data_IF_657150784490
#
_entry.id   IF_657150784490
#
_cell.length_a   1.000
_cell.length_b   1.000
_cell.length_c   1.000
_cell.angle_alpha   90.00
_cell.angle_beta   90.00
_cell.angle_gamma   90.00
#
_symmetry.space_group_name_H-M   'P 1'
#
loop_
_entity.id
_entity.type
_entity.pdbx_description
1 polymer ?
#
# COMPACT_ATOMS: atom_id res chain seq x y z
N UNK A 1 -47.11 -13.70 -21.05
CA UNK A 1 -46.03 -12.45 -21.34
C UNK A 1 -45.48 -11.55 -19.97
N UNK A 2 -45.88 -12.54 -18.75
CA UNK A 2 -45.96 -11.30 -17.32
C UNK A 2 -44.57 -11.63 -16.55
N UNK A 3 -43.73 -12.53 -16.71
CA UNK A 3 -42.38 -13.18 -15.68
C UNK A 3 -41.19 -12.42 -16.75
N UNK A 4 -41.21 -11.75 -17.42
CA UNK A 4 -39.99 -11.61 -17.91
C UNK A 4 -39.49 -10.15 -17.18
N UNK A 5 -40.17 -9.29 -17.07
CA UNK A 5 -40.42 -8.24 -16.40
C UNK A 5 -38.95 -7.85 -14.76
N UNK A 6 -39.83 -8.84 -13.73
CA UNK A 6 -39.52 -8.94 -12.83
C UNK A 6 -37.87 -9.75 -12.52
N UNK A 7 -37.41 -10.28 -14.02
CA UNK A 7 -36.30 -11.55 -13.76
C UNK A 7 -34.84 -9.88 -14.27
N UNK A 8 -35.61 -8.85 -15.07
CA UNK A 8 -34.62 -7.76 -15.76
C UNK A 8 -34.04 -6.91 -14.31
N UNK A 9 -34.99 -6.54 -13.47
CA UNK A 9 -34.56 -5.88 -12.46
C UNK A 9 -33.85 -6.34 -11.01
N UNK A 10 -33.91 -7.66 -11.18
CA UNK A 10 -33.09 -8.41 -10.22
C UNK A 10 -31.95 -8.89 -10.53
N UNK A 11 -31.41 -9.06 -12.07
CA UNK A 11 -30.13 -8.74 -12.65
C UNK A 11 -29.35 -7.25 -12.81
N UNK A 12 -30.13 -6.25 -13.09
CA UNK A 12 -29.51 -4.89 -12.89
C UNK A 12 -28.87 -4.51 -11.04
N UNK A 13 -30.07 -4.96 -10.33
CA UNK A 13 -29.31 -5.15 -8.35
C UNK A 13 -27.94 -5.69 -8.36
N UNK A 14 -28.14 -6.92 -9.48
CA UNK A 14 -26.43 -7.41 -9.25
C UNK A 14 -25.72 -6.82 -9.92
N UNK A 15 -25.66 -5.96 -10.68
CA UNK A 15 -24.42 -4.92 -10.99
C UNK A 15 -24.40 -3.83 -10.61
N UNK A 16 -25.01 -3.43 -9.35
CA UNK A 16 -24.29 -2.42 -8.64
C UNK A 16 -23.80 -2.49 -7.51
N UNK A 17 -23.54 -3.75 -7.24
CA UNK A 17 -23.06 -4.19 -5.27
C UNK A 17 -21.52 -3.90 -5.99
N UNK A 18 -20.99 -4.25 -6.82
CA UNK A 18 -19.54 -5.26 -6.87
C UNK A 18 -18.44 -4.07 -6.64
N UNK A 19 -18.76 -2.71 -6.78
CA UNK A 19 -17.85 -2.03 -6.59
C UNK A 19 -17.37 -1.68 -4.95
N UNK A 20 -18.41 -2.21 -4.18
CA UNK A 20 -17.57 -1.99 -2.58
C UNK A 20 -17.05 -2.67 -2.15
N UNK A 21 -16.34 -3.57 -2.68
CA UNK A 21 -15.42 -4.46 -1.77
C UNK A 21 -14.06 -4.28 -2.40
N UNK A 22 -13.77 -3.68 -2.96
CA UNK A 22 -12.06 -3.28 -3.43
C UNK A 22 -11.19 -3.27 -2.11
N UNK A 23 -10.55 -3.94 -1.64
CA UNK A 23 -9.31 -3.76 -0.40
C UNK A 23 -8.27 -2.89 -0.59
N UNK A 24 -8.94 -1.71 -1.70
CA UNK A 24 -7.56 -0.90 -1.69
C UNK A 24 -7.67 0.33 -0.22
N UNK A 25 -6.81 -0.15 0.03
CA UNK A 25 -6.30 0.56 1.49
C UNK A 25 -5.17 1.93 0.49
N UNK A 26 -5.63 2.83 0.95
CA UNK A 26 -4.42 3.99 0.19
C UNK A 26 -3.47 3.72 1.21
N UNK A 27 -1.56 4.07 0.25
CA UNK A 27 -0.58 3.80 1.33
C UNK A 27 -0.62 5.07 2.20
N UNK A 28 0.00 4.68 3.82
CA UNK A 28 -0.35 5.81 4.84
C UNK A 28 0.13 7.00 4.70
N UNK A 29 -0.22 7.97 4.73
CA UNK A 29 0.24 9.69 5.47
C UNK A 29 1.27 9.33 6.48
N UNK A 30 2.25 10.31 5.98
CA UNK A 30 3.47 10.53 7.21
C UNK A 30 2.72 11.20 8.27
N UNK A 31 2.15 10.59 9.39
CA UNK A 31 1.70 10.79 10.38
C UNK A 31 2.69 10.80 11.56
N UNK A 32 2.25 11.62 12.90
CA UNK A 32 2.99 11.50 13.92
C UNK A 32 2.78 10.02 14.53
N UNK A 33 1.78 9.49 14.65
CA UNK A 33 2.12 7.97 15.14
C UNK A 33 2.95 7.24 13.74
N UNK A 34 2.95 6.83 12.86
CA UNK A 34 3.88 6.89 12.06
C UNK A 34 5.22 6.89 12.20
N UNK A 35 5.72 8.55 12.14
CA UNK A 35 7.03 8.59 12.61
C UNK A 35 7.13 8.01 14.29
N UNK A 36 6.23 8.25 15.01
CA UNK A 36 6.49 7.37 16.15
C UNK A 36 7.22 5.61 15.32
N UNK A 37 6.49 5.56 15.02
CA UNK A 37 6.98 3.56 14.73
C UNK A 37 8.44 3.88 14.11
N UNK A 38 8.96 4.61 13.40
CA UNK A 38 10.50 4.89 12.70
C UNK A 38 11.45 5.16 13.77
N UNK A 39 10.70 5.46 14.55
CA UNK A 39 12.10 6.21 16.18
C UNK A 39 13.10 4.75 15.84
N UNK A 40 12.93 3.60 15.62
CA UNK A 40 14.12 2.64 16.18
C UNK A 40 14.77 2.50 14.59
N UNK A 41 14.40 2.76 13.61
CA UNK A 41 15.31 3.02 12.45
C UNK A 41 16.06 4.64 12.14
N UNK A 42 16.15 5.37 13.15
CA UNK A 42 16.55 6.71 13.21
C UNK A 42 16.40 7.97 12.07
N UNK A 43 15.04 6.95 11.51
CA UNK A 43 14.38 8.29 9.90
C UNK A 43 13.62 9.41 10.50
N UNK A 44 13.97 10.43 9.71
CA UNK A 44 13.17 11.41 9.56
C UNK A 44 11.81 11.91 8.85
N UNK A 45 11.22 12.23 9.31
CA UNK A 45 9.77 12.69 8.81
C UNK A 45 9.83 13.31 7.33
N UNK A 46 11.19 13.83 6.89
CA UNK A 46 11.45 13.94 5.32
C UNK A 46 11.80 12.49 4.73
N UNK A 47 12.89 11.43 5.25
CA UNK A 47 13.08 10.41 4.75
C UNK A 47 12.02 9.67 4.80
N UNK A 48 11.34 9.85 5.33
CA UNK A 48 9.68 8.82 5.67
C UNK A 48 8.74 9.16 4.34
N UNK A 49 8.81 10.66 4.00
CA UNK A 49 7.80 11.34 2.97
C UNK A 49 8.81 10.76 1.98
N UNK A 50 9.88 11.10 1.36
CA UNK A 50 10.21 10.35 0.27
C UNK A 50 10.35 9.02 -0.02
N UNK A 51 10.77 8.40 1.42
CA UNK A 51 10.01 6.57 0.94
C UNK A 51 8.57 6.06 0.77
N UNK A 52 7.49 7.34 0.73
CA UNK A 52 6.00 6.84 0.85
C UNK A 52 6.32 7.82 -0.81
N UNK A 53 6.75 8.55 -0.98
CA UNK A 53 6.72 8.93 -2.63
C UNK A 53 7.43 8.49 -3.92
N UNK A 54 8.65 7.23 -3.31
CA UNK A 54 9.45 6.17 -3.84
C UNK A 54 8.27 5.18 -3.67
N UNK A 55 7.60 4.93 -2.68
CA UNK A 55 6.39 4.04 -2.86
C UNK A 55 5.46 3.53 -3.64
N UNK A 56 5.22 5.31 -3.74
CA UNK A 56 3.91 5.64 -4.82
C UNK A 56 4.00 5.79 -6.30
N UNK A 57 5.15 6.14 -6.30
CA UNK A 57 5.69 6.49 -7.81
C UNK A 57 6.24 5.46 -8.76
N UNK A 58 7.57 4.67 -7.76
CA UNK A 58 8.18 3.77 -8.78
C UNK A 58 7.96 2.24 -8.55
N UNK A 59 7.49 2.04 -7.20
CA UNK A 59 6.36 0.37 -7.12
C UNK A 59 5.08 0.23 -7.57
N UNK A 60 4.57 1.36 -8.11
CA UNK A 60 3.14 1.55 -9.46
C UNK A 60 3.25 1.21 -10.48
N UNK A 61 4.64 1.31 -10.54
CA UNK A 61 5.34 1.44 -12.32
C UNK A 61 5.13 0.12 -13.08
N UNK A 62 4.99 -1.24 -12.24
CA UNK A 62 4.94 -2.26 -13.12
C UNK A 62 4.00 -3.10 -12.61
N UNK A 63 3.62 -3.10 -11.26
CA UNK A 63 1.93 -3.73 -11.34
C UNK A 63 1.32 -2.88 -9.86
N UNK A 64 0.28 -3.62 -9.47
CA UNK A 64 -0.29 -2.81 -8.23
C UNK A 64 0.39 -2.98 -6.99
N UNK A 65 0.05 -1.88 -6.55
CA UNK A 65 0.88 -1.23 -4.91
C UNK A 65 0.00 -2.63 -4.19
N UNK A 66 0.81 -3.34 -3.37
CA UNK A 66 0.31 -4.37 -2.29
C UNK A 66 0.14 -3.26 -1.30
N UNK A 67 -1.06 -4.07 -0.62
CA UNK A 67 -1.62 -3.18 0.79
C UNK A 67 -0.21 -3.06 1.68
N UNK A 68 0.21 -2.37 2.53
CA UNK A 68 1.59 -2.21 3.00
C UNK A 68 1.39 -3.00 4.53
N UNK A 69 -0.05 -3.39 4.89
CA UNK A 69 0.12 -4.20 5.99
C UNK A 69 -0.21 -5.58 6.00
N UNK A 70 -0.26 -6.04 4.56
CA UNK A 70 0.02 -7.70 3.80
C UNK A 70 1.14 -8.45 4.18
N UNK A 71 2.20 -7.62 4.70
CA UNK A 71 3.66 -8.10 5.22
C UNK A 71 4.14 -7.03 5.94
N UNK A 72 4.62 -8.32 6.87
CA UNK A 72 5.21 -7.77 8.56
C UNK A 72 6.44 -6.50 7.83
N UNK A 73 6.86 -5.74 9.11
CA UNK A 73 7.86 -4.82 9.29
C UNK A 73 9.62 -5.97 8.62
N UNK A 74 9.19 -7.37 9.31
CA UNK A 74 10.42 -7.62 9.05
C UNK A 74 10.78 -8.27 7.42
N UNK A 75 9.45 -8.19 6.69
CA UNK A 75 9.58 -8.91 5.33
C UNK A 75 10.26 -8.03 4.47
N UNK A 76 9.21 -6.65 4.70
CA UNK A 76 9.76 -6.01 3.65
C UNK A 76 11.26 -5.14 2.82
N UNK A 77 11.96 -5.29 4.17
CA UNK A 77 13.59 -5.17 3.43
C UNK A 77 13.95 -6.52 2.55
N UNK A 78 13.88 -7.74 2.43
CA UNK A 78 13.54 -8.47 1.63
C UNK A 78 13.16 -8.78 0.29
N UNK A 79 11.51 -8.08 0.66
CA UNK A 79 11.29 -7.60 -0.78
C UNK A 79 11.10 -6.90 -1.64
N UNK A 80 11.74 -5.58 -0.94
CA UNK A 80 12.42 -4.49 -1.10
C UNK A 80 13.37 -4.79 -2.54
N UNK A 81 14.57 -5.03 -1.35
CA UNK A 81 15.65 -5.86 -2.07
C UNK A 81 15.59 -6.53 -3.39
N UNK A 82 14.82 -7.64 -3.87
CA UNK A 82 14.05 -8.28 -4.81
C UNK A 82 13.77 -7.69 -5.79
N UNK A 83 13.05 -5.93 -5.48
CA UNK A 83 12.32 -5.48 -6.52
C UNK A 83 13.44 -4.31 -6.56
N UNK A 84 14.41 -3.45 -6.09
CA UNK A 84 15.50 -2.59 -6.63
C UNK A 84 16.02 -2.42 -7.47
N UNK A 85 16.40 -3.62 -8.12
CA UNK A 85 17.39 -3.10 -9.78
C UNK A 85 15.86 -3.23 -10.75
N UNK A 86 15.00 -4.20 -10.31
CA UNK A 86 13.83 -3.92 -11.25
C UNK A 86 13.12 -2.42 -11.40
N UNK A 87 12.92 -2.20 -10.47
CA UNK A 87 12.23 -0.23 -10.26
C UNK A 87 13.42 0.59 -10.22
N UNK A 88 15.17 0.19 -10.76
CA UNK A 88 15.91 1.30 -11.05
C UNK A 88 16.10 2.27 -9.76
N UNK A 89 15.80 1.41 -8.37
CA UNK A 89 15.93 2.52 -7.10
C UNK A 89 17.77 2.78 -6.50
N UNK A 90 17.62 4.02 -6.36
CA UNK A 90 18.89 4.68 -5.76
C UNK A 90 19.38 3.57 -4.38
N UNK A 91 20.34 3.92 -3.90
CA UNK A 91 20.31 3.37 -2.49
C UNK A 91 19.75 4.12 -1.33
N UNK A 92 19.46 5.15 -1.95
CA UNK A 92 18.88 6.38 -1.04
C UNK A 92 17.25 5.72 -1.01
N UNK A 93 16.82 5.55 -2.26
CA UNK A 93 15.45 5.50 -1.93
C UNK A 93 15.50 4.31 -2.04
N UNK A 94 16.54 3.06 -2.06
CA UNK A 94 15.61 1.50 -1.31
C UNK A 94 15.93 1.88 -0.12
N UNK A 95 16.29 2.72 0.90
CA UNK A 95 16.59 3.00 2.19
C UNK A 95 15.03 3.63 2.44
N UNK A 96 15.05 4.47 2.04
CA UNK A 96 13.64 5.55 2.57
C UNK A 96 12.46 4.23 2.16
N UNK A 97 12.59 4.00 1.36
CA UNK A 97 11.16 3.22 0.88
C UNK A 97 10.97 2.11 1.88
N UNK A 98 12.30 1.18 2.14
CA UNK A 98 12.05 0.24 2.97
C UNK A 98 11.85 0.85 4.30
N UNK A 99 12.50 1.53 5.04
CA UNK A 99 11.97 2.59 6.18
C UNK A 99 10.33 2.55 6.89
N UNK A 100 10.19 3.53 5.13
CA UNK A 100 8.77 3.53 5.36
C UNK A 100 7.58 2.71 5.31
N UNK A 101 7.64 1.60 4.52
CA UNK A 101 7.13 0.40 4.39
C UNK A 101 7.23 -0.21 5.75
N UNK A 102 8.43 -0.37 6.65
CA UNK A 102 8.41 -0.73 8.32
C UNK A 102 7.64 -0.07 9.02
N UNK A 103 7.66 0.90 8.84
CA UNK A 103 6.96 2.04 10.01
C UNK A 103 5.71 2.47 9.13
N UNK A 104 5.25 1.86 8.61
CA UNK A 104 3.74 1.75 7.85
C UNK A 104 3.02 0.51 8.05
N UNK A 105 3.48 -0.13 7.80
CA UNK A 105 3.00 -1.73 8.71
C UNK A 105 3.29 -2.34 10.21
N UNK A 106 4.15 -1.45 10.95
CA UNK A 106 3.81 -2.10 12.15
C UNK A 106 2.91 -0.81 12.61
N UNK A 107 2.52 0.31 11.91
CA UNK A 107 1.69 0.63 12.63
C UNK A 107 -0.52 0.59 12.22
N UNK A 108 -0.06 -0.16 11.38
CA UNK A 108 -0.93 -0.80 10.75
C UNK A 108 -1.72 -1.90 11.21
N UNK A 109 -0.56 -2.96 11.96
CA UNK A 109 -1.16 -4.28 12.03
C UNK A 109 -1.53 -4.20 13.95
N UNK A 110 -1.99 -2.42 14.37
CA UNK A 110 -2.06 -2.11 15.75
C UNK A 110 -3.52 -2.08 15.65
N UNK A 111 -4.40 -1.82 14.51
CA UNK A 111 -4.94 -1.92 14.37
C UNK A 111 -6.56 -3.47 13.28
#
# INVERSE_FOLDING_TARGET
>A
MRHRLPLLMVVISLFLGACATSDFAPPPAVSPSLIASARLDRLSAQELSMGREVFVSRCLECHTLPSVGKHSSAEWPHLVARMAGRANLTASDQRAVTGYLRAASATMKQY
#
